data_IF_588225181422
#
_entry.id   IF_588225181422
#
_cell.length_a   1.000
_cell.length_b   1.000
_cell.length_c   1.000
_cell.angle_alpha   90.00
_cell.angle_beta   90.00
_cell.angle_gamma   90.00
#
_symmetry.space_group_name_H-M   'P 1'
#
loop_
_entity.id
_entity.type
_entity.pdbx_description
1 polymer ?
#
# COMPACT_ATOMS: atom_id res chain seq x y z
N UNK A 1 -29.62 -28.70 -10.05
CA UNK A 1 -30.39 -27.83 -9.53
C UNK A 1 -29.90 -27.01 -8.23
N UNK A 2 -28.31 -27.74 -8.27
CA UNK A 2 -27.68 -27.74 -6.75
C UNK A 2 -26.58 -26.29 -7.07
N UNK A 3 -26.46 -25.09 -8.30
CA UNK A 3 -25.72 -24.51 -8.61
C UNK A 3 -26.28 -23.16 -8.82
N UNK A 4 -27.25 -22.98 -9.57
CA UNK A 4 -28.04 -21.82 -9.38
C UNK A 4 -28.39 -20.90 -8.25
N UNK A 5 -28.44 -21.68 -6.64
CA UNK A 5 -28.68 -21.51 -5.40
C UNK A 5 -27.62 -20.83 -5.16
N UNK A 6 -26.07 -20.82 -5.48
CA UNK A 6 -24.86 -20.56 -5.15
C UNK A 6 -24.48 -19.42 -5.40
N UNK A 7 -25.02 -19.19 -7.33
CA UNK A 7 -24.44 -17.95 -7.69
C UNK A 7 -25.32 -16.97 -7.24
N UNK A 8 -26.66 -17.14 -6.71
CA UNK A 8 -27.65 -16.35 -6.34
C UNK A 8 -26.90 -15.80 -4.88
N UNK A 9 -26.74 -16.40 -3.90
CA UNK A 9 -26.39 -15.92 -2.55
C UNK A 9 -25.25 -15.19 -2.58
N UNK A 10 -24.17 -15.49 -3.73
CA UNK A 10 -22.70 -14.77 -3.44
C UNK A 10 -22.95 -13.77 -4.38
N UNK A 11 -24.02 -13.25 -5.18
CA UNK A 11 -24.08 -11.40 -5.91
C UNK A 11 -25.18 -11.03 -4.34
N UNK A 12 -26.15 -11.84 -3.80
CA UNK A 12 -26.33 -10.79 -2.78
C UNK A 12 -25.79 -10.14 -1.83
N UNK A 13 -24.22 -11.08 -1.20
CA UNK A 13 -24.13 -10.74 -0.50
C UNK A 13 -22.61 -9.24 -0.82
N UNK A 14 -22.13 -9.47 -2.12
CA UNK A 14 -21.88 -8.73 -2.96
C UNK A 14 -22.45 -7.11 -2.79
N UNK A 15 -23.70 -7.28 -2.66
CA UNK A 15 -24.75 -6.06 -2.81
C UNK A 15 -24.48 -5.33 -1.46
N UNK A 16 -24.36 -6.05 0.03
CA UNK A 16 -24.66 -5.39 0.77
C UNK A 16 -23.27 -4.86 1.16
N UNK A 17 -22.12 -4.99 0.66
CA UNK A 17 -20.39 -4.60 1.01
C UNK A 17 -20.09 -3.36 0.26
N UNK A 18 -21.35 -2.86 -0.12
CA UNK A 18 -21.28 -1.69 -1.25
C UNK A 18 -22.34 -0.53 -1.14
N UNK A 19 -23.25 -0.97 0.09
CA UNK A 19 -24.02 0.00 1.05
C UNK A 19 -24.19 0.00 2.45
N UNK A 20 -22.50 -0.25 2.92
CA UNK A 20 -22.17 0.50 3.59
C UNK A 20 -21.88 1.80 3.96
N UNK A 21 -22.85 2.45 4.27
CA UNK A 21 -22.56 4.08 4.64
C UNK A 21 -20.73 4.46 4.48
N UNK A 22 -20.55 5.23 3.83
CA UNK A 22 -19.35 5.52 3.23
C UNK A 22 -19.80 7.25 4.23
N UNK A 23 -19.73 6.89 5.21
CA UNK A 23 -19.79 8.17 6.69
C UNK A 23 -18.42 8.29 7.70
N UNK A 24 -17.38 7.94 6.91
CA UNK A 24 -15.52 8.37 7.86
C UNK A 24 -14.97 8.90 6.63
N UNK A 25 -14.96 10.11 5.94
CA UNK A 25 -14.14 11.16 5.70
C UNK A 25 -14.66 12.25 5.91
N UNK A 26 -15.15 12.79 7.29
CA UNK A 26 -14.67 14.35 7.50
C UNK A 26 -14.43 14.05 9.00
N UNK A 27 -13.14 13.02 9.38
CA UNK A 27 -12.01 13.36 10.10
C UNK A 27 -11.06 14.07 9.82
N UNK A 28 -11.37 15.82 10.21
CA UNK A 28 -10.53 17.21 10.60
C UNK A 28 -8.87 17.16 9.81
N UNK A 29 -9.35 17.57 8.79
CA UNK A 29 -8.49 19.06 8.26
C UNK A 29 -7.49 19.96 9.61
N UNK A 30 -7.05 18.70 10.45
CA UNK A 30 -6.25 19.84 11.09
C UNK A 30 -4.67 20.12 10.41
N UNK A 31 -4.25 21.05 10.13
CA UNK A 31 -2.87 21.43 9.56
C UNK A 31 -1.96 21.03 10.61
N UNK A 32 -1.55 19.80 10.58
CA UNK A 32 0.12 19.57 11.32
C UNK A 32 0.79 20.52 10.79
N UNK A 33 1.34 21.73 11.49
CA UNK A 33 2.96 22.50 11.53
C UNK A 33 3.56 21.82 11.31
N UNK A 34 3.88 22.23 9.86
CA UNK A 34 5.27 22.13 9.33
C UNK A 34 6.49 22.29 9.78
N UNK A 35 7.00 21.15 10.71
CA UNK A 35 8.29 21.33 11.17
C UNK A 35 8.90 21.69 10.03
N UNK A 36 9.94 22.96 9.61
CA UNK A 36 11.01 22.98 9.39
C UNK A 36 12.20 22.47 8.37
N UNK A 37 11.41 21.77 7.77
CA UNK A 37 12.19 20.66 6.72
C UNK A 37 13.41 21.54 6.01
N UNK A 38 14.75 22.01 6.29
CA UNK A 38 15.50 22.23 5.54
C UNK A 38 15.68 21.73 4.01
N UNK A 39 15.00 22.51 2.98
CA UNK A 39 14.42 21.92 2.23
C UNK A 39 15.26 20.98 1.37
N UNK A 40 14.71 19.51 1.38
CA UNK A 40 15.24 18.45 0.32
C UNK A 40 14.04 18.39 -0.58
N UNK A 41 12.90 17.99 -0.19
CA UNK A 41 11.33 18.49 -0.84
C UNK A 41 10.72 19.79 -0.84
N UNK A 42 10.48 19.71 -2.00
CA UNK A 42 9.70 21.18 -2.76
C UNK A 42 8.40 20.95 -2.01
N UNK A 43 7.57 20.13 -1.37
CA UNK A 43 6.32 20.03 -0.93
C UNK A 43 6.03 18.58 -0.57
N UNK A 44 4.63 18.49 0.68
CA UNK A 44 4.61 17.71 0.72
C UNK A 44 3.77 16.57 0.24
N UNK A 45 3.92 16.96 -0.94
CA UNK A 45 3.75 15.45 -1.84
C UNK A 45 4.88 14.87 -2.08
N UNK A 46 5.75 15.35 -2.57
CA UNK A 46 7.43 14.89 -2.60
C UNK A 46 7.72 14.19 -1.16
N UNK A 47 7.12 14.69 -0.30
CA UNK A 47 7.92 14.43 0.95
C UNK A 47 7.36 12.76 1.13
N UNK A 48 5.66 12.74 0.86
CA UNK A 48 4.98 11.57 1.42
C UNK A 48 5.19 11.00 0.61
N UNK A 49 5.54 10.80 -1.12
CA UNK A 49 5.99 9.99 -2.03
C UNK A 49 7.23 9.63 -1.75
N UNK A 50 8.07 10.46 -1.08
CA UNK A 50 9.88 9.92 -0.98
C UNK A 50 9.50 9.08 0.45
N UNK A 51 8.51 8.83 1.15
CA UNK A 51 8.66 8.07 2.80
C UNK A 51 7.61 6.81 2.08
N UNK A 52 6.90 7.24 1.10
CA UNK A 52 6.33 5.51 0.45
C UNK A 52 7.61 5.06 0.28
N UNK A 53 8.08 5.62 -0.92
CA UNK A 53 9.28 4.68 -1.23
C UNK A 53 10.29 3.96 -0.71
N UNK A 54 10.41 4.92 0.22
CA UNK A 54 11.35 4.18 1.57
C UNK A 54 11.01 3.40 2.39
N UNK A 55 9.67 3.35 2.67
CA UNK A 55 8.98 2.45 3.74
C UNK A 55 8.98 1.27 3.02
N UNK A 56 8.66 0.97 1.21
CA UNK A 56 8.55 0.14 0.22
C UNK A 56 10.18 -0.40 0.44
N UNK A 57 11.11 -0.01 -0.21
CA UNK A 57 12.53 0.00 -0.32
C UNK A 57 13.59 -0.52 0.49
N UNK A 58 12.75 -0.48 2.35
CA UNK A 58 12.86 -0.87 3.21
C UNK A 58 12.03 -2.08 3.75
N UNK A 59 10.83 -2.17 3.23
CA UNK A 59 10.31 -3.79 3.54
C UNK A 59 10.97 -4.98 2.47
N UNK A 60 11.23 -4.67 0.95
CA UNK A 60 11.66 -5.16 0.14
C UNK A 60 13.11 -5.88 0.95
N UNK A 61 14.06 -5.19 1.12
CA UNK A 61 15.55 -5.38 1.79
C UNK A 61 15.53 -6.34 3.02
N UNK A 62 14.08 -6.41 3.83
CA UNK A 62 13.87 -7.13 4.79
C UNK A 62 13.62 -8.07 4.32
N UNK A 63 12.61 -8.88 3.40
CA UNK A 63 11.94 -9.81 2.75
C UNK A 63 13.33 -10.15 1.81
N UNK A 64 14.35 -9.38 1.11
CA UNK A 64 15.90 -9.92 0.58
C UNK A 64 16.27 -10.87 1.58
N UNK A 65 16.81 -10.27 2.48
CA UNK A 65 17.48 -10.58 4.07
C UNK A 65 17.04 -12.02 4.77
N UNK A 66 15.59 -11.70 4.65
CA UNK A 66 15.24 -13.34 5.06
C UNK A 66 15.28 -14.77 3.85
N UNK A 67 15.29 -14.18 2.42
CA UNK A 67 14.94 -15.11 1.63
C UNK A 67 17.02 -15.29 1.47
N UNK A 68 17.89 -14.87 1.86
CA UNK A 68 19.37 -15.05 2.07
C UNK A 68 19.28 -15.90 2.53
N UNK A 69 18.98 -16.14 4.22
CA UNK A 69 18.58 -16.65 5.27
C UNK A 69 18.40 -17.93 4.61
N UNK A 70 16.94 -18.50 3.80
CA UNK A 70 16.87 -19.47 3.43
C UNK A 70 17.78 -19.85 1.95
N UNK A 71 19.14 -19.18 1.92
CA UNK A 71 20.14 -19.46 0.87
C UNK A 71 19.71 -18.70 -0.34
N UNK A 72 18.54 -18.46 -0.70
CA UNK A 72 18.06 -17.88 -2.03
C UNK A 72 18.34 -16.48 -2.26
N UNK A 73 19.29 -15.76 -3.21
CA UNK A 73 20.02 -14.36 -3.39
C UNK A 73 19.38 -14.29 -4.63
N UNK A 74 18.59 -13.35 -4.31
CA UNK A 74 17.97 -12.34 -5.31
C UNK A 74 19.40 -11.19 -5.77
N UNK A 75 18.98 -11.40 -7.36
CA UNK A 75 20.23 -9.85 -7.82
C UNK A 75 18.94 -8.63 -7.87
N UNK A 76 19.34 -7.77 -6.76
CA UNK A 76 19.35 -6.19 -6.51
C UNK A 76 19.08 -5.20 -8.04
N UNK A 77 19.55 -5.64 -8.85
CA UNK A 77 19.80 -4.91 -9.96
C UNK A 77 18.80 -5.57 -10.68
N UNK A 78 18.25 -6.78 -11.00
CA UNK A 78 17.49 -7.17 -11.71
C UNK A 78 16.07 -6.99 -11.29
N UNK A 79 15.73 -6.74 -9.63
CA UNK A 79 14.80 -6.46 -9.10
C UNK A 79 14.61 -5.21 -9.20
N UNK A 80 15.21 -4.39 -9.32
CA UNK A 80 15.08 -2.31 -9.66
C UNK A 80 14.52 -2.49 -10.80
N UNK A 81 15.48 -3.07 -11.87
CA UNK A 81 14.83 -3.49 -13.09
C UNK A 81 13.64 -3.68 -13.56
N UNK A 82 12.76 -4.20 -12.96
CA UNK A 82 11.44 -5.20 -12.91
C UNK A 82 10.91 -4.37 -12.40
N UNK A 83 10.88 -3.13 -11.24
CA UNK A 83 10.24 -2.26 -10.88
C UNK A 83 10.23 -0.78 -11.35
N UNK A 84 11.37 -0.53 -12.56
CA UNK A 84 11.07 0.92 -13.25
C UNK A 84 10.27 0.22 -14.62
#
# INVERSE_FOLDING_TARGET
MKSLFKVTLLATTMAVALHAPITFAAEAAKPATAADSKAAFKNDDQKSAYALGASLGRYMENSLKEQEKLGIKLDKDQLIAGVQ
#
